data_IF_491232525642
#
_entry.id   IF_491232525642
#
_cell.length_a   1.000
_cell.length_b   1.000
_cell.length_c   1.000
_cell.angle_alpha   90.00
_cell.angle_beta   90.00
_cell.angle_gamma   90.00
#
_symmetry.space_group_name_H-M   'P 1'
#
loop_
_entity.id
_entity.type
_entity.pdbx_description
1 polymer ?
#
# COMPACT_ATOMS: atom_id res chain seq x y z
N UNK A 1 -20.40 -3.34 16.49
CA UNK A 1 -19.44 -2.70 17.24
C UNK A 1 -19.56 -1.48 16.56
N UNK A 2 -20.03 -0.20 17.08
CA UNK A 2 -19.46 1.17 15.97
C UNK A 2 -18.02 1.70 16.36
N UNK A 3 -17.07 1.80 15.64
CA UNK A 3 -16.01 2.21 15.75
C UNK A 3 -15.97 3.62 15.50
N UNK A 4 -15.97 4.66 16.97
CA UNK A 4 -15.59 5.79 16.72
C UNK A 4 -14.41 6.20 15.63
N UNK A 5 -14.95 6.80 14.94
CA UNK A 5 -13.82 7.66 14.25
C UNK A 5 -13.41 8.52 14.49
N UNK A 6 -11.87 8.40 14.85
CA UNK A 6 -11.30 8.95 15.86
C UNK A 6 -9.43 9.23 16.00
N UNK A 7 -9.61 8.16 14.82
CA UNK A 7 -7.75 8.57 14.40
C UNK A 7 -7.72 8.88 12.66
N UNK A 8 -7.43 10.43 12.52
CA UNK A 8 -6.77 10.24 10.72
C UNK A 8 -5.84 10.22 11.18
N UNK A 9 -5.18 9.43 10.37
CA UNK A 9 -3.67 9.01 9.78
C UNK A 9 -3.30 9.90 9.28
N UNK A 10 -2.55 10.48 8.93
CA UNK A 10 -1.76 11.65 8.40
C UNK A 10 -0.79 11.02 7.54
N UNK A 11 -0.70 9.51 7.63
CA UNK A 11 0.32 9.05 6.62
C UNK A 11 0.11 8.37 5.32
N UNK A 12 0.77 8.32 4.47
CA UNK A 12 0.70 7.64 3.21
C UNK A 12 1.44 5.94 3.26
N UNK A 13 2.41 6.30 4.47
CA UNK A 13 3.19 4.93 4.51
C UNK A 13 2.35 3.61 4.28
N UNK A 14 2.38 2.71 3.87
CA UNK A 14 1.65 1.58 4.21
C UNK A 14 2.32 0.87 5.09
N UNK A 15 3.87 0.72 4.66
CA UNK A 15 4.44 0.05 6.11
C UNK A 15 3.56 0.52 7.53
N UNK A 16 3.37 1.69 7.58
CA UNK A 16 3.05 2.40 8.81
C UNK A 16 2.04 1.94 9.26
N UNK A 17 0.84 1.88 8.02
CA UNK A 17 -0.64 1.22 8.37
C UNK A 17 -0.57 -0.58 9.01
N UNK A 18 0.35 -0.43 8.07
CA UNK A 18 0.57 -2.08 8.50
C UNK A 18 0.87 -2.35 9.54
N UNK A 19 2.01 -1.80 10.46
CA UNK A 19 2.25 -1.87 11.70
C UNK A 19 1.78 -1.98 12.66
N UNK A 20 0.61 -0.42 12.37
CA UNK A 20 -0.64 -0.64 13.31
C UNK A 20 -1.34 -1.44 13.66
N UNK A 21 -1.90 -2.14 12.38
CA UNK A 21 -3.07 -3.27 11.95
C UNK A 21 -2.06 -4.30 12.52
N UNK A 22 -1.00 -4.83 12.76
CA UNK A 22 -0.57 -6.12 13.36
C UNK A 22 -0.65 -6.13 14.39
N UNK A 23 -1.13 -5.40 15.36
CA UNK A 23 -1.38 -5.37 16.60
C UNK A 23 -2.80 -5.75 16.80
N UNK A 24 -4.14 -5.37 16.30
CA UNK A 24 -5.28 -4.85 16.06
C UNK A 24 -5.30 -6.72 15.43
N UNK A 25 -5.13 -7.36 14.04
CA UNK A 25 -4.73 -8.45 13.35
C UNK A 25 -3.95 -8.88 13.09
N UNK A 26 -3.15 -9.82 13.37
CA UNK A 26 -2.08 -10.35 13.04
C UNK A 26 -2.19 -11.70 11.43
N UNK A 27 -3.14 -11.38 10.87
CA UNK A 27 -3.16 -12.26 9.79
C UNK A 27 -2.78 -11.27 8.42
N UNK A 28 -2.92 -9.79 8.72
CA UNK A 28 -2.10 -8.65 8.17
C UNK A 28 -0.86 -9.21 7.51
N UNK A 29 0.18 -10.17 8.36
CA UNK A 29 1.50 -9.99 8.53
C UNK A 29 1.37 -11.08 7.02
N UNK A 30 0.60 -11.99 6.28
CA UNK A 30 0.78 -12.47 5.60
C UNK A 30 1.15 -11.91 4.29
N UNK A 31 0.40 -10.37 4.20
CA UNK A 31 0.42 -9.51 3.42
C UNK A 31 1.72 -7.85 3.00
N UNK A 32 2.30 -8.74 4.34
CA UNK A 32 3.24 -7.74 4.76
C UNK A 32 4.38 -6.91 3.29
N UNK A 33 4.72 -7.80 2.73
CA UNK A 33 5.35 -7.12 1.50
C UNK A 33 4.51 -5.89 0.51
N UNK A 34 3.47 -5.87 0.97
CA UNK A 34 2.48 -4.92 0.27
C UNK A 34 3.57 -3.47 0.59
N UNK A 35 4.05 -2.90 1.61
CA UNK A 35 4.85 -2.24 2.23
C UNK A 35 6.01 -1.74 0.68
N UNK A 36 6.26 -1.95 -0.10
CA UNK A 36 7.06 -1.93 -1.20
C UNK A 36 6.33 -1.25 -2.06
N UNK A 37 5.02 -0.87 -1.99
CA UNK A 37 4.30 0.14 -3.21
C UNK A 37 4.46 1.21 -2.23
N UNK A 38 5.07 1.77 -0.64
CA UNK A 38 5.54 2.66 -0.47
C UNK A 38 6.69 3.30 -1.32
N UNK A 39 7.11 2.90 -2.07
CA UNK A 39 8.14 3.35 -3.37
C UNK A 39 7.50 3.93 -4.83
N UNK A 40 6.55 3.83 -4.87
CA UNK A 40 5.50 4.13 -6.10
C UNK A 40 4.73 5.47 -5.62
N UNK A 41 4.31 6.48 -4.47
CA UNK A 41 4.46 7.22 -4.07
C UNK A 41 4.44 8.15 -4.12
N UNK A 42 5.53 8.69 -4.02
CA UNK A 42 6.42 10.49 -4.98
C UNK A 42 6.84 9.93 -6.02
N UNK A 43 7.68 8.93 -6.49
CA UNK A 43 8.62 8.97 -7.24
C UNK A 43 8.11 8.68 -8.63
N UNK A 44 6.70 8.20 -8.83
CA UNK A 44 5.81 7.87 -9.96
C UNK A 44 5.04 8.92 -10.68
N UNK A 45 5.30 10.09 -9.42
CA UNK A 45 4.72 11.02 -10.03
C UNK A 45 5.31 12.73 -10.38
N UNK A 46 6.18 12.92 -9.74
CA UNK A 46 7.14 13.95 -9.82
C UNK A 46 8.43 13.66 -10.27
N UNK A 47 8.85 14.65 -11.65
CA UNK A 47 10.05 14.64 -12.15
C UNK A 47 11.50 14.33 -10.76
N UNK A 48 11.49 15.56 -9.51
CA UNK A 48 12.55 15.28 -8.92
C UNK A 48 12.39 14.07 -7.25
N UNK A 49 11.66 13.05 -7.50
CA UNK A 49 11.70 11.79 -7.35
C UNK A 49 13.02 11.31 -7.86
N UNK A 50 13.30 11.17 -8.91
CA UNK A 50 13.99 10.56 -9.61
C UNK A 50 15.66 10.89 -10.09
N UNK A 51 16.58 10.20 -10.12
CA UNK A 51 18.18 11.64 -10.62
C UNK A 51 17.84 12.24 -11.33
N UNK A 52 17.36 11.52 -12.49
CA UNK A 52 16.56 12.25 -13.60
C UNK A 52 15.71 11.54 -14.59
N UNK A 53 15.10 12.43 -15.89
CA UNK A 53 14.04 11.98 -16.46
C UNK A 53 12.60 12.11 -16.39
N UNK A 54 11.49 11.69 -17.08
CA UNK A 54 10.37 11.86 -16.64
C UNK A 54 9.57 10.32 -16.15
N UNK A 55 8.94 10.53 -15.16
CA UNK A 55 8.53 9.20 -14.19
C UNK A 55 7.53 8.32 -15.05
N UNK A 56 7.19 9.02 -16.11
CA UNK A 56 5.96 7.84 -17.49
C UNK A 56 6.84 7.23 -17.91
N UNK A 57 8.27 8.04 -18.43
CA UNK A 57 9.18 7.07 -18.97
C UNK A 57 10.30 6.16 -18.54
N UNK A 58 10.34 6.49 -16.99
CA UNK A 58 11.48 5.53 -16.39
C UNK A 58 10.61 4.22 -15.64
N UNK A 59 9.21 4.57 -15.07
CA UNK A 59 7.96 3.39 -14.62
C UNK A 59 7.55 2.93 -15.94
N UNK A 60 8.03 2.01 -16.94
CA UNK A 60 7.75 1.73 -18.07
C UNK A 60 7.77 0.36 -18.37
N UNK A 61 8.26 -0.46 -17.28
CA UNK A 61 8.22 -2.09 -17.53
C UNK A 61 6.50 -2.32 -16.86
N UNK A 62 6.06 -3.59 -17.81
CA UNK A 62 4.87 -3.87 -17.88
C UNK A 62 4.98 -4.79 -16.01
N UNK A 63 6.06 -5.79 -16.51
CA UNK A 63 5.95 -7.03 -15.18
C UNK A 63 6.09 -5.61 -14.00
N UNK A 64 6.72 -5.02 -13.21
CA UNK A 64 6.27 -4.30 -12.60
C UNK A 64 5.20 -3.71 -11.92
N UNK A 65 4.35 -3.02 -13.06
CA UNK A 65 3.25 -2.66 -12.79
C UNK A 65 2.36 -4.13 -12.50
N UNK A 66 2.61 -4.49 -13.29
CA UNK A 66 1.70 -6.06 -13.00
C UNK A 66 1.71 -6.58 -11.35
N UNK A 67 3.30 -6.84 -10.92
CA UNK A 67 3.62 -6.97 -9.61
C UNK A 67 3.26 -6.26 -8.58
N UNK A 68 2.97 -4.70 -8.73
CA UNK A 68 2.48 -3.54 -8.20
C UNK A 68 1.04 -3.86 -7.67
N UNK A 69 0.32 -4.39 -8.84
CA UNK A 69 -1.13 -4.28 -8.91
C UNK A 69 -1.46 -6.03 -8.38
N UNK A 70 -0.53 -7.17 -8.03
CA UNK A 70 -0.95 -8.41 -7.33
C UNK A 70 -0.30 -7.56 -5.37
N UNK A 71 0.23 -7.36 -5.74
CA UNK A 71 0.30 -6.06 -4.12
C UNK A 71 -0.49 -5.96 -3.57
N UNK A 72 -0.95 -5.18 -4.32
CA UNK A 72 -2.28 -4.35 -3.70
C UNK A 72 -3.34 -5.24 -3.47
N UNK A 73 -3.77 -5.93 -4.97
CA UNK A 73 -5.07 -6.77 -4.84
C UNK A 73 -4.99 -7.85 -3.75
N UNK A 74 -4.15 -8.07 -3.13
CA UNK A 74 -3.70 -9.31 -2.10
C UNK A 74 -3.94 -8.56 -0.56
N UNK A 75 -4.20 -7.59 -0.45
CA UNK A 75 -4.48 -6.63 0.42
C UNK A 75 -5.46 -6.37 0.70
N UNK A 76 -6.22 -6.00 -0.65
CA UNK A 76 -7.41 -5.48 -0.69
C UNK A 76 -8.79 -6.79 -0.75
N UNK A 77 -8.17 -7.78 -1.04
CA UNK A 77 -8.98 -9.17 -1.13
C UNK A 77 -9.17 -9.35 0.36
N UNK A 78 -7.87 -9.36 1.13
CA UNK A 78 -7.77 -9.47 2.85
C UNK A 78 -8.66 -8.42 3.64
N UNK A 79 -8.39 -6.85 2.99
CA UNK A 79 -9.68 -5.94 3.80
C UNK A 79 -11.09 -6.80 3.48
N UNK A 80 -11.51 -6.58 2.12
CA UNK A 80 -12.97 -7.30 1.70
C UNK A 80 -13.24 -8.60 2.65
N UNK A 81 -12.56 -9.27 2.88
CA UNK A 81 -12.72 -10.44 3.55
C UNK A 81 -12.70 -10.29 4.70
N UNK A 82 -12.22 -9.95 5.76
CA UNK A 82 -12.60 -8.66 7.05
C UNK A 82 -13.55 -7.95 7.35
N UNK A 83 -13.88 -7.48 6.08
CA UNK A 83 -15.16 -6.50 6.17
C UNK A 83 -16.54 -6.98 6.46
N UNK A 84 -16.21 -8.23 5.17
CA UNK A 84 -17.83 -9.31 5.37
C UNK A 84 -18.02 -10.36 6.33
N UNK A 85 -16.90 -10.36 7.49
CA UNK A 85 -16.76 -11.06 8.50
C UNK A 85 -17.54 -10.17 9.70
N UNK A 86 -17.71 -9.08 9.37
CA UNK A 86 -18.44 -7.87 10.43
C UNK A 86 -20.15 -7.72 10.23
#
# INVERSE_FOLDING_TARGET
MKVESIEVFYTHSISELLNMVFEIDPEFKEVSAVKKLDQYYIPTRYPNGLPGGVPSRYYDDPQEAEDAMKLAKNLIDLIEKKLELE
#
